data_IF_472251707554
#
_entry.id   IF_472251707554
#
_cell.length_a   1.000
_cell.length_b   1.000
_cell.length_c   1.000
_cell.angle_alpha   90.00
_cell.angle_beta   90.00
_cell.angle_gamma   90.00
#
_symmetry.space_group_name_H-M   'P 1'
#
loop_
_entity.id
_entity.type
_entity.pdbx_description
1 polymer ?
#
# COMPACT_ATOMS: atom_id res chain seq x y z
N UNK A 1 -7.21 16.76 22.97
CA UNK A 1 -6.13 17.53 23.26
C UNK A 1 -4.49 17.09 22.37
N UNK A 2 -4.93 16.01 22.05
CA UNK A 2 -3.65 15.45 20.59
C UNK A 2 -3.04 16.45 19.76
N UNK A 3 -3.77 16.71 19.38
CA UNK A 3 -4.46 17.94 17.82
C UNK A 3 -2.95 18.78 18.03
N UNK A 4 -3.06 19.73 19.03
CA UNK A 4 -2.30 20.80 19.15
C UNK A 4 -0.72 20.76 19.19
N UNK A 5 -0.42 19.30 20.07
CA UNK A 5 1.03 19.10 20.74
C UNK A 5 1.27 18.51 18.98
N UNK A 6 0.71 17.75 18.13
CA UNK A 6 1.09 16.86 17.30
C UNK A 6 1.45 17.82 16.27
N UNK A 7 1.03 19.06 16.03
CA UNK A 7 0.42 20.20 15.03
C UNK A 7 2.16 20.89 15.14
N UNK A 8 2.40 20.81 16.20
CA UNK A 8 3.83 21.74 17.18
C UNK A 8 5.15 20.71 16.99
N UNK A 9 4.64 19.72 17.21
CA UNK A 9 5.68 18.40 17.53
C UNK A 9 6.62 18.24 15.83
N UNK A 10 5.37 18.02 14.79
CA UNK A 10 5.81 17.86 13.34
C UNK A 10 6.18 18.97 12.70
N UNK A 11 5.77 19.96 13.09
CA UNK A 11 5.78 21.41 12.51
C UNK A 11 4.73 21.52 10.98
N UNK A 12 3.47 20.92 11.39
CA UNK A 12 2.61 20.89 10.44
C UNK A 12 1.77 22.12 10.17
N UNK A 13 1.42 22.89 9.12
CA UNK A 13 1.17 24.31 9.06
C UNK A 13 -0.46 23.87 8.79
N UNK A 14 -1.37 24.75 9.70
CA UNK A 14 -2.58 24.89 9.56
C UNK A 14 -3.67 24.85 8.27
N UNK A 15 -3.12 25.47 7.28
CA UNK A 15 -4.04 25.07 5.86
C UNK A 15 -3.21 24.07 5.63
N UNK A 16 -4.76 23.10 5.35
CA UNK A 16 -4.55 21.65 4.35
C UNK A 16 -4.25 21.01 5.45
N UNK A 17 -3.96 20.63 7.02
CA UNK A 17 -3.85 20.01 7.51
C UNK A 17 -4.94 19.31 8.47
N UNK A 18 -6.33 19.88 7.83
CA UNK A 18 -7.76 19.77 9.13
C UNK A 18 -7.72 18.38 8.53
N UNK A 19 -7.96 18.18 6.71
CA UNK A 19 -8.81 16.73 6.31
C UNK A 19 -7.53 15.80 6.63
N UNK A 20 -6.26 15.52 7.18
CA UNK A 20 -5.66 14.45 7.32
C UNK A 20 -5.94 14.38 8.96
N UNK A 21 -5.90 15.47 9.76
CA UNK A 21 -6.25 15.20 10.69
C UNK A 21 -7.40 14.16 11.09
N UNK A 22 -8.81 15.09 10.72
CA UNK A 22 -9.75 13.93 10.24
C UNK A 22 -9.81 12.76 9.99
N UNK A 23 -8.77 12.64 9.23
CA UNK A 23 -8.77 11.34 8.12
C UNK A 23 -7.92 10.76 9.78
N UNK A 24 -7.07 10.63 10.44
CA UNK A 24 -6.37 9.85 11.36
C UNK A 24 -7.52 9.86 12.35
N UNK A 25 -8.11 10.55 13.07
CA UNK A 25 -9.50 10.65 13.98
C UNK A 25 -10.23 9.84 13.70
N UNK A 26 -10.71 9.59 12.46
CA UNK A 26 -11.78 8.79 11.57
C UNK A 26 -11.14 7.20 11.81
N UNK A 27 -9.48 7.17 11.27
CA UNK A 27 -9.14 5.77 11.55
C UNK A 27 -8.73 5.19 12.99
N UNK A 28 -8.58 6.33 13.83
CA UNK A 28 -8.71 5.81 15.36
C UNK A 28 -10.08 5.35 15.44
N UNK A 29 -11.01 5.95 15.00
CA UNK A 29 -12.30 5.33 15.25
C UNK A 29 -12.78 3.86 14.87
N UNK A 30 -12.00 3.67 13.31
CA UNK A 30 -12.78 2.52 12.99
C UNK A 30 -11.97 1.77 13.52
N UNK A 31 -10.33 1.56 13.96
CA UNK A 31 -9.29 0.64 14.76
C UNK A 31 -10.29 0.06 16.02
N UNK A 32 -11.30 1.20 16.52
CA UNK A 32 -12.10 0.33 17.82
C UNK A 32 -13.43 0.14 17.38
N UNK A 33 -13.49 -0.07 16.44
CA UNK A 33 -15.21 -0.43 15.44
C UNK A 33 -14.66 -2.41 15.51
N UNK A 34 -15.02 -2.73 16.23
CA UNK A 34 -14.73 -4.53 16.36
C UNK A 34 -15.76 -5.01 15.42
N UNK A 35 -16.82 -5.12 15.62
CA UNK A 35 -18.24 -5.22 14.38
C UNK A 35 -17.88 -4.28 13.36
N UNK A 36 -17.34 -3.82 12.92
CA UNK A 36 -16.86 -3.39 11.71
C UNK A 36 -15.74 -4.20 10.96
N UNK A 37 -14.69 -4.16 11.54
CA UNK A 37 -13.43 -5.46 11.44
C UNK A 37 -13.92 -6.43 11.68
N UNK A 38 -14.64 -7.00 12.27
CA UNK A 38 -15.66 -8.16 12.21
C UNK A 38 -16.23 -8.66 10.56
N UNK A 39 -16.87 -7.98 10.50
CA UNK A 39 -17.36 -7.89 9.15
C UNK A 39 -16.62 -8.13 8.01
N UNK A 40 -15.31 -6.99 7.86
CA UNK A 40 -14.35 -6.76 6.76
C UNK A 40 -13.26 -8.08 6.98
N UNK A 41 -13.20 -8.61 7.43
CA UNK A 41 -12.42 -9.42 7.81
C UNK A 41 -13.13 -10.78 7.13
N UNK A 42 -14.40 -11.02 7.33
CA UNK A 42 -15.44 -12.11 7.19
C UNK A 42 -15.32 -11.77 5.48
N UNK A 43 -15.57 -11.28 5.21
CA UNK A 43 -15.65 -10.45 3.67
C UNK A 43 -14.36 -11.01 2.74
N UNK A 44 -13.81 -10.36 3.73
CA UNK A 44 -12.12 -10.27 2.77
C UNK A 44 -11.48 -11.99 2.65
N UNK A 45 -12.10 -12.88 3.72
CA UNK A 45 -11.89 -13.65 4.07
C UNK A 45 -12.45 -14.83 2.75
N UNK A 46 -13.53 -14.76 2.79
CA UNK A 46 -14.54 -15.20 1.69
C UNK A 46 -14.14 -14.82 0.52
N UNK A 47 -13.91 -13.69 0.31
CA UNK A 47 -13.63 -13.27 -1.21
C UNK A 47 -12.27 -14.04 -1.81
N UNK A 48 -11.41 -14.32 -0.72
CA UNK A 48 -9.71 -14.61 -1.18
C UNK A 48 -9.43 -15.65 -0.78
N UNK A 49 -10.44 -16.98 -0.43
CA UNK A 49 -10.32 -17.96 0.31
C UNK A 49 -9.90 -18.98 -1.42
N UNK A 50 -9.91 -18.53 -2.55
CA UNK A 50 -9.78 -19.80 -3.31
C UNK A 50 -8.41 -19.60 -3.84
N UNK A 51 -7.72 -18.09 -3.41
CA UNK A 51 -5.99 -17.98 -3.72
C UNK A 51 -5.56 -19.16 -3.40
N UNK A 52 -4.74 -19.16 -4.21
CA UNK A 52 -3.97 -20.23 -3.56
C UNK A 52 -2.57 -20.04 -2.66
N UNK A 53 -2.04 -21.27 -1.20
CA UNK A 53 -1.18 -20.95 -0.50
C UNK A 53 -1.59 -19.89 0.58
N UNK A 54 -3.04 -19.19 0.42
CA UNK A 54 -3.30 -18.58 1.13
C UNK A 54 -4.45 -18.58 2.13
N UNK A 55 -4.39 -18.48 3.68
CA UNK A 55 -5.50 -18.79 4.73
C UNK A 55 -5.92 -17.88 5.82
N UNK A 56 -6.90 -17.81 6.25
CA UNK A 56 -7.53 -16.89 7.16
C UNK A 56 -7.96 -18.00 8.59
N UNK A 57 -8.41 -16.98 9.46
CA UNK A 57 -8.82 -17.61 10.61
C UNK A 57 -10.14 -17.78 10.53
N UNK A 58 -11.22 -18.90 10.96
CA UNK A 58 -12.48 -18.64 10.95
C UNK A 58 -12.45 -17.30 11.89
N UNK A 59 -13.99 -16.57 11.52
CA UNK A 59 -14.44 -15.91 13.00
C UNK A 59 -15.36 -16.09 13.15
N UNK A 60 -15.76 -15.86 14.73
CA UNK A 60 -17.11 -16.66 15.31
C UNK A 60 -17.59 -15.10 16.09
N UNK A 61 -18.93 -14.75 14.83
CA UNK A 61 -19.79 -13.29 15.59
C UNK A 61 -20.76 -13.97 16.68
N UNK A 62 -20.74 -14.66 16.94
CA UNK A 62 -21.69 -14.97 17.48
C UNK A 62 -21.00 -14.74 19.12
N UNK A 63 -20.11 -14.94 19.17
CA UNK A 63 -18.74 -14.85 20.32
C UNK A 63 -18.39 -13.25 20.42
N UNK A 64 -18.58 -12.44 19.55
CA UNK A 64 -17.91 -11.38 19.53
C UNK A 64 -18.92 -10.14 20.10
N UNK A 65 -17.95 -9.01 20.04
CA UNK A 65 -19.10 -7.72 20.28
C UNK A 65 -18.42 -6.84 19.73
N UNK A 66 -18.34 -5.04 20.16
CA UNK A 66 -17.76 -4.18 20.11
C UNK A 66 -15.75 -3.85 20.36
N UNK A 67 -15.91 -4.77 21.40
CA UNK A 67 -14.54 -4.92 21.89
C UNK A 67 -13.76 -6.10 22.13
N UNK A 68 -14.43 -7.10 21.13
CA UNK A 68 -14.04 -8.51 21.44
C UNK A 68 -14.25 -9.19 19.97
N UNK A 69 -13.00 -9.39 19.68
CA UNK A 69 -13.15 -10.45 18.14
C UNK A 69 -12.79 -11.88 18.77
N UNK A 70 -13.37 -12.75 18.09
CA UNK A 70 -13.57 -13.94 18.17
C UNK A 70 -13.06 -14.89 17.21
N UNK A 71 -12.37 -16.00 17.32
CA UNK A 71 -11.75 -16.26 16.14
C UNK A 71 -10.60 -17.47 16.25
N UNK A 72 -10.19 -18.41 15.15
CA UNK A 72 -10.01 -19.72 15.49
C UNK A 72 -8.13 -19.19 15.96
N UNK A 73 -7.05 -19.50 16.66
CA UNK A 73 -6.00 -19.81 16.65
C UNK A 73 -5.11 -20.14 15.49
N UNK A 74 -4.24 -19.81 14.67
CA UNK A 74 -3.22 -20.03 14.02
C UNK A 74 -2.13 -20.14 13.69
N UNK A 75 -2.22 -21.62 13.80
CA UNK A 75 -0.70 -22.33 14.10
C UNK A 75 0.16 -21.80 12.99
N UNK A 76 1.20 -20.61 13.37
CA UNK A 76 2.74 -20.55 12.33
C UNK A 76 3.32 -19.52 12.74
N UNK A 77 4.58 -19.13 12.35
CA UNK A 77 5.65 -18.13 12.91
C UNK A 77 5.17 -16.94 12.38
N UNK A 78 5.58 -15.89 12.71
CA UNK A 78 5.62 -14.20 12.60
C UNK A 78 6.18 -14.58 11.24
N UNK A 79 5.86 -13.78 10.46
CA UNK A 79 6.45 -13.43 8.88
C UNK A 79 8.02 -12.62 9.73
N UNK A 80 8.47 -11.69 9.92
CA UNK A 80 9.03 -11.45 10.28
C UNK A 80 10.53 -12.38 10.79
N UNK A 81 9.79 -13.40 11.88
CA UNK A 81 11.14 -14.45 12.23
C UNK A 81 11.19 -15.53 10.87
N UNK A 82 10.11 -15.72 10.03
CA UNK A 82 10.24 -16.17 8.96
C UNK A 82 11.03 -16.08 8.27
N UNK A 83 11.16 -14.90 7.95
CA UNK A 83 12.06 -14.37 6.98
C UNK A 83 13.68 -13.98 7.27
N UNK A 84 13.62 -14.11 8.57
CA UNK A 84 15.00 -14.37 9.52
C UNK A 84 15.60 -16.58 9.15
N UNK A 85 14.94 -16.97 8.79
CA UNK A 85 15.23 -18.33 8.91
C UNK A 85 15.94 -19.02 7.85
N UNK A 86 16.45 -19.98 7.78
CA UNK A 86 17.40 -20.27 6.61
C UNK A 86 15.73 -21.29 5.98
N UNK A 87 15.46 -20.81 5.04
CA UNK A 87 14.35 -20.92 4.22
C UNK A 87 14.99 -21.62 2.82
N UNK A 88 14.52 -22.75 1.94
CA UNK A 88 14.64 -22.36 0.88
C UNK A 88 14.11 -21.14 -0.32
N UNK A 89 15.17 -20.89 -1.17
CA UNK A 89 14.36 -19.64 -2.22
C UNK A 89 12.96 -20.06 -2.95
N UNK A 90 13.31 -21.01 -3.00
CA UNK A 90 11.19 -21.90 -3.38
C UNK A 90 10.51 -21.35 -2.20
N UNK A 91 10.49 -21.80 -0.87
CA UNK A 91 9.34 -21.10 -0.02
C UNK A 91 9.14 -19.95 0.04
N UNK A 92 10.72 -18.93 -0.35
CA UNK A 92 10.90 -17.72 -0.12
C UNK A 92 9.58 -17.06 -1.28
N UNK A 93 9.67 -17.81 -2.51
CA UNK A 93 8.88 -17.24 -3.75
C UNK A 93 8.16 -17.41 -3.52
N UNK A 94 7.27 -18.68 -3.18
CA UNK A 94 6.37 -19.09 -2.83
C UNK A 94 5.46 -18.31 -2.23
N UNK A 95 5.72 -17.65 -1.03
CA UNK A 95 5.46 -16.24 0.08
C UNK A 95 5.08 -15.31 -0.01
N UNK A 96 5.98 -15.29 -1.06
CA UNK A 96 6.53 -13.64 -2.01
C UNK A 96 5.27 -13.57 -2.90
N UNK A 97 5.04 -14.42 -3.72
CA UNK A 97 3.97 -14.55 -4.96
C UNK A 97 2.81 -14.80 -4.25
N UNK A 98 2.36 -15.82 -3.07
CA UNK A 98 1.14 -15.61 -2.77
C UNK A 98 0.66 -14.29 -2.12
N UNK A 99 1.37 -13.09 -1.27
CA UNK A 99 1.61 -11.70 -0.76
C UNK A 99 1.26 -10.82 -1.94
N UNK A 100 2.11 -10.86 -3.15
CA UNK A 100 1.62 -10.08 -4.06
C UNK A 100 0.37 -10.09 -4.84
N UNK A 101 -0.42 -11.65 -5.40
CA UNK A 101 -1.51 -12.45 -5.37
C UNK A 101 -2.59 -11.48 -4.60
N UNK A 102 -2.49 -11.84 -3.34
CA UNK A 102 -3.32 -11.51 -2.78
C UNK A 102 -3.76 -9.68 -2.50
N UNK A 103 -2.62 -8.93 -2.61
CA UNK A 103 -2.50 -7.44 -2.68
C UNK A 103 -3.05 -7.26 -3.92
N UNK A 104 -2.70 -7.66 -4.72
CA UNK A 104 -3.02 -7.21 -6.12
C UNK A 104 -4.70 -7.74 -6.76
N UNK A 105 -5.23 -8.99 -6.27
CA UNK A 105 -6.80 -9.27 -6.22
C UNK A 105 -7.33 -8.37 -5.59
N UNK A 106 -7.38 -8.20 -4.75
CA UNK A 106 -7.45 -7.45 -3.87
C UNK A 106 -7.63 -5.54 -4.83
N UNK A 107 -6.83 -5.37 -4.84
CA UNK A 107 -6.72 -3.75 -5.31
C UNK A 107 -7.61 -4.19 -7.21
N UNK A 108 -7.41 -5.05 -8.05
CA UNK A 108 -7.85 -5.31 -9.01
C UNK A 108 -8.90 -5.52 -9.09
N UNK A 109 -9.37 -6.67 -8.48
CA UNK A 109 -10.82 -7.59 -8.38
C UNK A 109 -11.92 -6.89 -7.33
N UNK A 110 -11.67 -6.67 -6.68
CA UNK A 110 -12.19 -6.29 -4.96
C UNK A 110 -12.70 -4.55 -5.25
N UNK A 111 -11.53 -4.07 -5.62
CA UNK A 111 -11.39 -2.54 -5.64
C UNK A 111 -11.23 -2.53 -4.20
N UNK A 112 -10.91 -3.00 -3.32
CA UNK A 112 -10.33 -2.00 -1.86
C UNK A 112 -8.84 -3.37 -1.88
N UNK A 113 -8.56 -2.33 -0.71
CA UNK A 113 -7.03 -3.22 0.33
C UNK A 113 -6.88 -2.81 1.84
N UNK A 114 -6.19 -4.33 2.15
CA UNK A 114 -5.51 -3.64 3.21
C UNK A 114 -4.23 -2.97 3.28
N UNK A 115 -4.63 -1.59 3.69
CA UNK A 115 -3.96 -0.92 3.55
C UNK A 115 -2.39 -0.22 5.20
N UNK A 116 -2.66 -1.90 5.70
CA UNK A 116 -1.61 -1.66 6.48
C UNK A 116 -0.94 -2.69 6.56
N UNK A 117 0.07 -2.66 5.14
CA UNK A 117 1.10 -3.81 5.08
C UNK A 117 1.95 -3.94 5.91
N UNK A 118 1.88 -4.85 6.98
CA UNK A 118 2.60 -4.56 8.67
C UNK A 118 2.97 -6.89 8.38
N UNK A 119 4.39 -6.55 8.66
CA UNK A 119 4.86 -8.28 8.74
C UNK A 119 3.89 -8.80 10.16
N UNK A 120 3.54 -8.19 11.04
CA UNK A 120 2.35 -8.82 12.17
C UNK A 120 1.46 -9.29 11.97
N UNK A 121 0.66 -8.87 10.70
CA UNK A 121 -0.54 -8.77 9.96
C UNK A 121 -0.43 -10.51 9.29
N UNK A 122 1.03 -11.22 9.72
CA UNK A 122 1.16 -12.41 8.47
C UNK A 122 1.63 -13.38 9.26
N UNK A 123 1.19 -14.87 9.38
CA UNK A 123 1.94 -15.62 9.78
C UNK A 123 2.24 -16.14 8.72
N UNK A 124 3.06 -17.44 8.93
CA UNK A 124 3.73 -18.24 7.84
C UNK A 124 3.52 -20.06 8.31
N UNK A 125 2.76 -20.52 7.75
CA UNK A 125 2.55 -22.00 8.43
C UNK A 125 3.87 -23.07 8.55
N UNK A 126 3.59 -24.29 8.90
CA UNK A 126 4.83 -25.36 8.68
C UNK A 126 4.45 -25.75 7.40
N UNK A 127 3.19 -25.91 6.73
CA UNK A 127 3.46 -26.30 5.51
C UNK A 127 3.21 -24.73 4.36
N UNK A 128 3.96 -23.67 4.76
CA UNK A 128 4.54 -22.92 3.88
C UNK A 128 3.02 -22.10 3.25
N UNK A 129 2.29 -21.93 4.24
CA UNK A 129 0.82 -20.90 3.55
C UNK A 129 1.48 -19.34 4.27
N UNK A 130 0.64 -18.30 3.66
CA UNK A 130 0.59 -17.14 4.20
C UNK A 130 -0.95 -17.57 4.90
N UNK A 131 -0.39 -16.99 6.30
CA UNK A 131 -2.16 -17.00 6.84
C UNK A 131 -2.17 -15.52 7.26
N UNK A 132 -3.44 -14.75 7.29
CA UNK A 132 -3.59 -13.49 7.42
C UNK A 132 -4.40 -13.12 8.51
N UNK A 133 -3.80 -12.50 9.59
CA UNK A 133 -4.79 -12.40 11.14
C UNK A 133 -4.92 -11.13 11.33
N UNK A 134 -5.24 -10.16 10.68
CA UNK A 134 -5.79 -8.90 11.09
C UNK A 134 -5.89 -8.13 9.67
N UNK A 135 -7.33 -7.35 9.48
CA UNK A 135 -7.75 -6.75 8.56
C UNK A 135 -8.42 -5.34 9.01
N UNK A 136 -8.15 -4.83 10.18
CA UNK A 136 -8.20 -3.35 10.69
C UNK A 136 -8.88 -2.48 9.75
N UNK A 137 -7.65 -2.36 8.86
CA UNK A 137 -7.24 -1.01 7.81
C UNK A 137 -7.70 -1.66 6.16
N UNK A 138 -9.20 -1.71 6.38
CA UNK A 138 -9.88 -1.76 4.47
C UNK A 138 -10.21 -1.08 3.94
N UNK A 139 -9.68 0.00 2.98
CA UNK A 139 -9.76 0.80 2.33
C UNK A 139 -10.68 0.52 0.92
N UNK A 140 -11.49 0.90 0.39
CA UNK A 140 -12.18 1.12 -0.81
C UNK A 140 -11.35 2.28 -1.64
N UNK A 141 -11.55 1.48 -2.97
CA UNK A 141 -10.54 2.62 -4.00
C UNK A 141 -11.68 2.48 -4.99
N UNK A 142 -11.85 3.95 -5.18
CA UNK A 142 -13.52 4.09 -5.70
C UNK A 142 -12.33 4.42 -7.42
N UNK A 143 -13.50 4.40 -8.58
CA UNK A 143 -13.39 4.39 -9.66
C UNK A 143 -12.69 5.21 -10.25
N UNK A 144 -13.05 6.19 -10.22
CA UNK A 144 -12.67 7.65 -10.37
C UNK A 144 -11.01 7.81 -9.80
N UNK A 145 -10.47 7.53 -9.14
CA UNK A 145 -9.18 7.05 -8.35
C UNK A 145 -8.34 6.25 -8.95
N UNK A 146 -8.86 4.60 -9.40
CA UNK A 146 -8.36 4.09 -9.57
C UNK A 146 -8.14 3.79 -10.90
N UNK A 147 -8.50 4.32 -12.06
CA UNK A 147 -8.05 4.20 -13.14
C UNK A 147 -6.88 4.77 -13.88
N UNK A 148 -6.97 6.42 -13.04
CA UNK A 148 -6.15 7.40 -13.43
C UNK A 148 -4.94 7.23 -12.61
N UNK A 149 -4.63 6.41 -11.68
CA UNK A 149 -3.49 6.03 -10.52
C UNK A 149 -3.00 4.74 -11.20
N UNK A 150 -3.95 3.84 -11.47
CA UNK A 150 -3.15 2.38 -12.17
C UNK A 150 -2.96 2.42 -13.95
N UNK A 151 -3.54 3.77 -14.55
CA UNK A 151 -2.67 4.09 -16.02
C UNK A 151 -1.61 4.62 -15.94
N UNK A 152 -0.76 5.22 -15.10
CA UNK A 152 0.32 5.30 -14.73
C UNK A 152 1.15 4.37 -14.16
N UNK A 153 0.56 3.47 -13.95
CA UNK A 153 1.82 2.00 -14.03
C UNK A 153 2.06 1.41 -15.44
N UNK A 154 1.64 2.30 -16.21
CA UNK A 154 2.06 1.63 -17.90
C UNK A 154 2.64 2.92 -18.28
N UNK A 155 4.10 2.46 -18.17
CA UNK A 155 5.48 2.88 -18.71
C UNK A 155 5.15 4.03 -20.31
N UNK A 156 4.36 3.31 -21.29
CA UNK A 156 3.66 4.42 -22.66
C UNK A 156 2.87 5.32 -22.10
N UNK A 157 2.20 5.08 -20.92
CA UNK A 157 1.38 6.01 -20.31
C UNK A 157 2.51 7.14 -19.76
N UNK A 158 3.26 6.64 -19.26
CA UNK A 158 3.87 7.80 -18.11
C UNK A 158 4.93 8.50 -19.18
N UNK A 159 5.75 8.10 -20.15
CA UNK A 159 6.48 8.37 -21.24
C UNK A 159 5.69 9.06 -22.07
N UNK A 160 4.15 9.49 -22.25
CA UNK A 160 3.41 10.66 -22.78
C UNK A 160 3.27 11.68 -21.91
N UNK A 161 3.60 13.46 -21.79
CA UNK A 161 3.70 14.43 -20.53
C UNK A 161 2.37 14.89 -21.11
N UNK A 162 1.47 14.74 -21.79
CA UNK A 162 -0.14 15.23 -21.98
C UNK A 162 -0.71 14.54 -21.21
N UNK A 163 -0.53 13.03 -21.54
CA UNK A 163 -1.65 11.86 -20.52
C UNK A 163 -1.23 12.18 -19.43
N UNK A 164 0.38 11.97 -18.63
CA UNK A 164 0.97 12.42 -17.87
C UNK A 164 0.23 13.62 -17.03
N UNK A 165 0.54 14.38 -17.04
CA UNK A 165 -0.19 15.66 -16.14
C UNK A 165 -1.47 16.02 -16.86
N UNK A 166 -2.52 15.22 -17.11
CA UNK A 166 -3.73 15.00 -17.51
C UNK A 166 -4.28 14.47 -15.82
N UNK A 167 -3.62 13.06 -15.86
CA UNK A 167 -3.55 12.38 -15.29
C UNK A 167 -3.22 13.14 -13.29
N UNK A 168 -1.72 13.39 -13.22
CA UNK A 168 -1.73 14.30 -12.63
C UNK A 168 -2.92 15.24 -11.43
N UNK A 169 -3.41 16.23 -12.32
CA UNK A 169 -4.62 16.80 -12.31
C UNK A 169 -5.44 16.22 -11.41
N UNK A 170 -6.09 14.63 -12.48
CA UNK A 170 -7.04 13.64 -11.76
C UNK A 170 -7.23 13.17 -10.59
N UNK A 171 -6.02 13.11 -10.05
CA UNK A 171 -5.03 12.60 -8.79
C UNK A 171 -5.18 13.44 -7.91
N UNK A 172 -5.25 14.89 -8.32
CA UNK A 172 -4.99 16.03 -6.98
C UNK A 172 -3.58 16.28 -6.67
N UNK A 173 -2.73 16.03 -7.60
CA UNK A 173 -1.20 16.02 -7.40
C UNK A 173 -1.17 17.42 -8.22
N UNK A 174 -1.57 17.67 -8.88
CA UNK A 174 -1.48 18.95 -9.52
C UNK A 174 -2.90 20.00 -9.51
N UNK A 175 -2.78 21.09 -9.30
CA UNK A 175 -4.06 22.17 -9.38
C UNK A 175 -3.82 23.25 -10.09
N UNK A 176 -4.76 23.87 -10.60
CA UNK A 176 -5.07 25.22 -11.55
C UNK A 176 -4.81 26.73 -10.18
N UNK A 177 -4.57 26.29 -9.24
CA UNK A 177 -3.71 27.06 -8.64
C UNK A 177 -2.33 27.03 -8.29
N UNK A 178 -1.93 25.96 -8.97
CA UNK A 178 -0.34 25.89 -8.80
C UNK A 178 -0.04 26.83 -9.55
N UNK A 179 1.30 27.36 -9.05
CA UNK A 179 2.62 28.30 -9.87
C UNK A 179 3.22 27.31 -10.90
N UNK A 180 3.78 28.25 -12.19
CA UNK A 180 4.46 27.53 -13.18
C UNK A 180 5.75 26.94 -12.50
N UNK A 181 6.11 27.25 -11.70
CA UNK A 181 7.18 26.56 -10.58
C UNK A 181 7.00 25.61 -10.12
N UNK A 182 5.59 25.40 -9.71
CA UNK A 182 5.02 24.19 -8.77
C UNK A 182 4.56 23.08 -9.60
N UNK A 183 4.34 23.11 -10.62
CA UNK A 183 4.06 22.56 -12.05
C UNK A 183 5.24 21.69 -12.41
N UNK A 184 5.89 22.43 -12.79
CA UNK A 184 7.27 21.84 -13.33
C UNK A 184 8.03 21.03 -12.15
N UNK A 185 8.24 21.70 -11.00
CA UNK A 185 8.73 20.80 -9.73
C UNK A 185 8.05 19.04 -9.52
N UNK A 186 6.43 19.17 -9.04
CA UNK A 186 5.49 18.09 -8.80
C UNK A 186 5.41 17.30 -10.29
N UNK A 187 5.27 17.67 -11.16
CA UNK A 187 5.60 16.83 -12.36
C UNK A 187 6.68 16.45 -12.46
N UNK A 188 7.63 16.87 -12.56
CA UNK A 188 9.27 15.78 -12.62
C UNK A 188 9.69 15.24 -10.71
N UNK A 189 8.89 15.52 -9.82
CA UNK A 189 9.14 14.56 -8.13
C UNK A 189 8.20 13.62 -9.05
N UNK A 190 6.98 13.45 -9.16
CA UNK A 190 6.06 12.28 -9.36
C UNK A 190 6.30 11.43 -11.11
N UNK A 191 6.92 11.90 -12.09
CA UNK A 191 7.45 11.76 -12.86
C UNK A 191 8.47 10.46 -12.77
N UNK A 192 9.55 10.88 -11.66
CA UNK A 192 10.87 10.34 -11.54
C UNK A 192 10.42 9.12 -10.39
N UNK A 193 9.14 9.27 -8.95
CA UNK A 193 8.38 9.08 -8.15
C UNK A 193 7.59 7.55 -9.02
N UNK A 194 7.16 7.68 -10.01
CA UNK A 194 5.85 7.07 -10.38
C UNK A 194 7.22 5.89 -11.42
N UNK A 195 8.26 6.49 -12.57
CA UNK A 195 9.43 5.69 -12.94
C UNK A 195 9.75 4.49 -12.50
N UNK A 196 9.90 4.46 -10.97
CA UNK A 196 10.61 4.24 -10.05
C UNK A 196 9.42 2.81 -9.50
N UNK A 197 8.87 3.43 -9.09
CA UNK A 197 7.47 2.73 -8.24
C UNK A 197 7.16 1.50 -9.28
N UNK A 198 6.76 2.07 -10.42
CA UNK A 198 5.98 1.07 -11.45
C UNK A 198 6.70 0.16 -11.86
N UNK A 199 7.89 0.07 -11.99
CA UNK A 199 8.88 -0.60 -12.19
C UNK A 199 8.66 -2.35 -12.41
N UNK A 200 8.47 -2.52 -11.71
CA UNK A 200 7.61 -4.41 -11.53
C UNK A 200 6.43 -4.30 -12.10
N UNK A 201 5.58 -3.25 -12.37
CA UNK A 201 4.71 -3.57 -13.12
C UNK A 201 4.97 -3.08 -14.85
N UNK A 202 6.11 -2.99 -15.22
CA UNK A 202 6.77 -2.88 -16.86
C UNK A 202 7.10 -4.31 -16.98
N UNK A 203 7.34 -5.25 -15.96
CA UNK A 203 8.07 -6.80 -16.16
C UNK A 203 6.80 -7.72 -16.17
N UNK A 204 7.55 -9.30 -16.57
CA UNK A 204 6.35 -10.22 -16.75
C UNK A 204 7.05 -10.71 -14.97
N UNK A 205 8.00 -10.79 -14.93
CA UNK A 205 8.72 -11.05 -13.47
C UNK A 205 9.43 -10.08 -13.36
N UNK A 206 9.00 -9.53 -11.75
CA UNK A 206 10.24 -8.65 -10.66
C UNK A 206 10.71 -9.56 -9.87
N UNK A 207 12.47 -9.15 -9.41
CA UNK A 207 12.96 -9.56 -8.80
C UNK A 207 12.80 -8.65 -7.40
N UNK A 208 12.36 -8.86 -5.94
CA UNK A 208 12.28 -7.88 -4.84
C UNK A 208 13.81 -8.39 -4.39
N UNK A 209 14.81 -9.40 -4.42
CA UNK A 209 15.62 -9.08 -3.96
C UNK A 209 17.04 -8.44 -4.00
N UNK A 210 16.65 -7.42 -5.33
CA UNK A 210 17.63 -6.51 -6.27
C UNK A 210 17.61 -5.22 -5.40
N UNK A 211 18.77 -5.41 -4.13
CA UNK A 211 19.71 -3.78 -3.22
C UNK A 211 19.33 -2.88 -4.43
N UNK A 212 19.84 -2.78 -5.49
CA UNK A 212 19.71 -1.61 -6.12
C UNK A 212 18.60 -0.86 -6.25
N UNK A 213 17.55 -1.42 -6.68
CA UNK A 213 16.29 -1.03 -6.95
C UNK A 213 15.60 -0.11 -5.56
N UNK A 214 15.78 -0.93 -4.54
CA UNK A 214 15.33 -0.25 -2.61
C UNK A 214 16.34 0.78 -2.45
N UNK A 215 17.62 0.41 -2.93
CA UNK A 215 18.65 1.94 -3.06
C UNK A 215 17.84 3.00 -3.63
N UNK A 216 17.34 2.97 -5.07
CA UNK A 216 17.50 4.15 -5.34
C UNK A 216 16.07 4.80 -5.39
N UNK A 217 14.93 4.29 -4.72
CA UNK A 217 13.83 4.21 -3.88
C UNK A 217 14.27 5.39 -2.74
N UNK A 218 15.40 4.52 -1.83
CA UNK A 218 15.83 5.37 -0.72
C UNK A 218 16.74 6.69 -0.92
N UNK A 219 17.33 6.67 -2.04
CA UNK A 219 17.99 8.36 -1.96
C UNK A 219 16.89 9.21 -3.34
N UNK A 220 15.82 8.51 -3.97
CA UNK A 220 14.94 9.50 -3.97
C UNK A 220 14.18 9.64 -2.89
N UNK A 221 13.99 9.19 -1.89
CA UNK A 221 13.48 10.06 -0.98
C UNK A 221 13.88 10.89 -0.04
N UNK A 222 15.13 10.55 -0.14
CA UNK A 222 16.33 11.48 0.85
C UNK A 222 16.52 12.67 -0.25
N UNK A 223 16.39 12.67 -1.49
CA UNK A 223 16.40 13.72 -2.42
C UNK A 223 15.21 14.80 -1.86
N UNK A 224 14.66 14.55 -2.23
CA UNK A 224 13.00 14.72 -1.64
C UNK A 224 13.20 15.62 -0.20
N UNK A 225 13.04 14.81 0.42
CA UNK A 225 13.20 15.57 1.90
C UNK A 225 14.47 16.60 1.91
N UNK A 226 15.58 16.35 1.60
CA UNK A 226 15.79 17.70 1.34
C UNK A 226 15.63 19.10 0.77
N UNK A 227 14.45 18.56 -0.54
CA UNK A 227 14.26 19.89 -1.02
C UNK A 227 12.50 20.13 -0.36
N UNK A 228 12.03 19.54 -0.05
CA UNK A 228 10.36 20.15 1.01
C UNK A 228 11.04 20.81 1.35
N UNK A 229 12.01 21.32 2.36
CA UNK A 229 12.44 22.37 2.64
C UNK A 229 12.35 24.22 2.12
N UNK A 230 12.28 23.75 0.90
CA UNK A 230 12.06 25.04 0.09
C UNK A 230 10.25 25.52 0.88
N UNK A 231 10.84 26.86 1.18
CA UNK A 231 9.44 27.72 1.70
C UNK A 231 8.77 28.35 0.91
N UNK A 232 7.51 27.87 0.87
CA UNK A 232 6.12 28.46 0.33
C UNK A 232 5.30 27.33 -1.06
N UNK A 233 5.68 26.38 -1.20
CA UNK A 233 5.38 25.38 -1.82
C UNK A 233 4.34 24.72 -0.77
N UNK A 234 2.87 24.62 -1.64
CA UNK A 234 2.01 23.55 -0.79
C UNK A 234 2.49 21.93 -1.46
N UNK A 235 3.08 21.47 -0.28
CA UNK A 235 3.50 19.75 0.00
C UNK A 235 2.10 18.91 0.15
N UNK A 236 1.07 19.32 0.58
CA UNK A 236 0.02 18.12 0.53
C UNK A 236 -0.85 18.10 -1.00
N UNK A 237 -0.19 16.97 -1.74
CA UNK A 237 -0.64 16.93 -2.69
C UNK A 237 -1.42 15.41 -3.03
N UNK A 238 -1.89 14.97 -3.87
CA UNK A 238 -2.13 14.06 -3.96
C UNK A 238 -3.79 13.93 -3.65
N UNK A 239 -4.89 12.93 -4.11
CA UNK A 239 -5.98 12.31 -2.99
C UNK A 239 -5.43 11.52 -1.67
N UNK A 240 -6.54 11.60 -0.36
CA UNK A 240 -6.48 10.70 0.47
C UNK A 240 -5.87 9.36 0.17
N UNK A 241 -6.54 8.66 -1.58
CA UNK A 241 -6.47 7.38 -1.92
C UNK A 241 -5.16 7.01 -2.39
N UNK A 242 -4.65 8.22 -2.80
CA UNK A 242 -3.02 8.22 -3.41
C UNK A 242 -2.04 7.95 -2.24
N UNK A 243 -2.18 8.73 -0.98
CA UNK A 243 -1.63 8.52 0.17
C UNK A 243 -1.88 6.86 0.57
N UNK A 244 -3.02 6.13 0.85
CA UNK A 244 -2.70 4.99 1.01
C UNK A 244 -2.78 3.96 0.31
N UNK A 245 -2.55 3.58 -0.55
CA UNK A 245 -2.39 3.01 -2.19
C UNK A 245 -0.84 2.99 -2.16
N UNK A 246 0.20 4.34 -2.01
CA UNK A 246 1.35 4.63 -1.76
C UNK A 246 1.92 3.80 -0.28
N UNK A 247 1.38 3.72 0.35
CA UNK A 247 1.81 3.26 1.48
C UNK A 247 1.72 2.43 1.55
N UNK A 248 0.70 0.85 0.81
CA UNK A 248 0.39 0.01 0.71
C UNK A 248 1.36 -0.50 0.06
N UNK A 249 1.71 0.15 -1.35
CA UNK A 249 2.67 -0.91 -2.03
C UNK A 249 3.99 -0.40 -1.16
N UNK A 250 4.49 0.96 -0.85
CA UNK A 250 5.49 0.62 -0.13
C UNK A 250 5.65 -0.67 1.12
N UNK A 251 4.98 -0.83 1.88
CA UNK A 251 5.12 -2.09 3.31
C UNK A 251 5.40 -3.21 2.13
N UNK A 252 4.05 -3.63 0.82
CA UNK A 252 4.34 -4.20 0.13
C UNK A 252 5.73 -4.88 -0.08
N UNK A 253 6.33 -3.70 -0.95
CA UNK A 253 7.68 -3.91 -1.29
C UNK A 253 9.13 -4.40 -0.15
N UNK A 254 8.56 -3.72 0.46
CA UNK A 254 9.53 -3.94 1.56
C UNK A 254 9.61 -5.52 2.66
N UNK A 255 8.26 -6.11 2.67
CA UNK A 255 8.09 -7.45 2.79
C UNK A 255 8.35 -7.91 1.50
N UNK A 256 8.43 -7.75 0.61
CA UNK A 256 8.61 -8.38 -0.53
C UNK A 256 10.29 -9.02 -0.51
N UNK A 257 11.16 -7.47 -0.32
CA UNK A 257 12.17 -7.55 -0.17
C UNK A 257 13.06 -8.11 0.87
N UNK A 258 12.05 -8.12 1.98
CA UNK A 258 12.69 -9.15 3.94
C UNK A 258 12.55 -10.38 3.45
N UNK A 259 11.40 -10.83 2.42
CA UNK A 259 11.33 -12.38 1.99
C UNK A 259 12.96 -12.80 0.75
N UNK A 260 13.61 -11.50 0.45
CA UNK A 260 14.33 -11.76 -0.37
C UNK A 260 14.02 -12.49 -1.74
N UNK A 261 12.44 -12.22 -1.96
CA UNK A 261 11.64 -12.71 -3.26
C UNK A 261 11.87 -12.57 -4.77
N UNK A 262 12.28 -13.45 -5.16
CA UNK A 262 12.59 -13.42 -6.41
C UNK A 262 11.67 -14.51 -7.53
N UNK A 263 11.93 -14.04 -8.90
CA UNK A 263 11.20 -14.06 -9.98
C UNK A 263 9.23 -13.57 -9.99
N UNK A 264 8.85 -13.45 -8.80
CA UNK A 264 7.45 -12.89 -8.62
C UNK A 264 6.77 -12.54 -9.88
N UNK A 265 5.94 -13.38 -10.62
CA UNK A 265 5.24 -13.02 -11.48
C UNK A 265 4.19 -12.17 -11.11
N UNK A 266 4.16 -10.77 -12.19
CA UNK A 266 3.64 -9.76 -12.31
C UNK A 266 1.98 -9.13 -13.27
N UNK A 267 2.65 -9.87 -14.49
CA UNK A 267 1.98 -9.64 -15.20
C UNK A 267 0.36 -9.86 -15.45
N UNK A 268 0.04 -10.77 -14.48
CA UNK A 268 -1.15 -11.36 -14.41
C UNK A 268 -2.72 -10.52 -14.53
N UNK A 269 -2.56 -9.04 -13.69
CA UNK A 269 -2.84 -8.55 -13.41
C UNK A 269 -3.11 -7.34 -14.73
N UNK A 270 -2.26 -7.25 -15.11
CA UNK A 270 -2.06 -6.11 -16.76
C UNK A 270 -3.14 -6.32 -17.25
N UNK A 271 -4.07 -7.08 -17.36
CA UNK A 271 -5.14 -6.60 -18.18
C UNK A 271 -6.69 -6.27 -17.67
N UNK A 272 -6.42 -5.95 -16.25
CA UNK A 272 -7.16 -5.16 -15.53
C UNK A 272 -6.88 -3.49 -15.26
N UNK A 273 -6.01 -2.94 -15.66
CA UNK A 273 -5.24 -1.56 -16.02
C UNK A 273 -5.74 -1.20 -17.32
#
# INVERSE_FOLDING_TARGET
MVKPIAMKMFNIKKEGSESYFQEVENKLFEETDYDLELKRSQEISEKCAHLPNLDFPKYYPEFSCERIITMDWMEGKHFSEFTKQDNSQDDLNKIGQTLWDFYMYQMHVLRQVHADPHPGNFLVSADKKLLVIDFGCIKEIPNDFYRPYFELAKRENLDNPEFFKEKLYQLEILSDNDSTKELEFFTKLFYELLELFTRPFNTVNFDFSDETFFQEIADLGQRYAKLSNMKGMNTNRGSKHFIYLNRTFFGLYNMMHDLKAQNIVINQYQNFI
#
